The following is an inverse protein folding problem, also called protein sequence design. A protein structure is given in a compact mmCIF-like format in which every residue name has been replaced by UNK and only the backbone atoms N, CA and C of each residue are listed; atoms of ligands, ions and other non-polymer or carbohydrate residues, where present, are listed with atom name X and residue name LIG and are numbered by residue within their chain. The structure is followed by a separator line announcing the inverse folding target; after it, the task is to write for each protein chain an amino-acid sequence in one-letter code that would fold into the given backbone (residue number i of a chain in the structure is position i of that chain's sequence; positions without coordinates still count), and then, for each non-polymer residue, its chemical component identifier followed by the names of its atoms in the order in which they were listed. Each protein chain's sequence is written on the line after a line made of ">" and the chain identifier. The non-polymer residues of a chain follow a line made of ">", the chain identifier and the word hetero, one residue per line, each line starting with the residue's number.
data_IF_269707886440
#
_entry.id   IF_269707886440
#
_cell.length_a   1.000
_cell.length_b   1.000
_cell.length_c   1.000
_cell.angle_alpha   90.00
_cell.angle_beta   90.00
_cell.angle_gamma   90.00
#
_symmetry.space_group_name_H-M   'P 1'
#
loop_
_entity.id
_entity.type
_entity.pdbx_description
1 polymer ?
#
# COMPACT_ATOMS: atom_id res chain seq x y z
N UNK A 1 -16.74 -5.99 5.22
CA UNK A 1 -16.17 -7.55 4.75
C UNK A 1 -15.84 -7.87 3.30
N UNK A 2 -14.38 -8.33 3.75
CA UNK A 2 -13.37 -8.31 2.34
C UNK A 2 -13.13 -9.95 2.00
N UNK A 3 -13.10 -9.97 0.80
CA UNK A 3 -12.72 -11.51 0.19
C UNK A 3 -11.79 -11.36 -1.02
N UNK A 4 -10.66 -11.76 -1.27
CA UNK A 4 -9.44 -11.52 -1.93
C UNK A 4 -9.16 -12.58 -2.99
N UNK A 5 -9.71 -13.73 -3.11
CA UNK A 5 -8.87 -14.79 -3.88
C UNK A 5 -9.96 -15.59 -4.24
N UNK A 6 -10.22 -16.57 -5.36
CA UNK A 6 -10.77 -17.61 -5.94
C UNK A 6 -12.46 -17.12 -6.18
N UNK A 7 -13.39 -16.22 -6.44
CA UNK A 7 -14.07 -15.99 -6.81
C UNK A 7 -14.84 -16.00 -8.22
N UNK A 8 -15.99 -16.32 -8.83
CA UNK A 8 -16.58 -16.34 -10.03
C UNK A 8 -17.81 -15.35 -9.51
N UNK A 9 -17.36 -13.86 -10.56
CA UNK A 9 -17.99 -12.83 -10.61
C UNK A 9 -19.78 -13.06 -11.19
N UNK A 10 -19.82 -14.20 -11.81
CA UNK A 10 -20.78 -14.63 -12.64
C UNK A 10 -22.16 -14.80 -11.23
N UNK A 11 -21.56 -15.68 -10.15
CA UNK A 11 -22.40 -16.31 -9.33
C UNK A 11 -23.32 -14.83 -8.49
N UNK A 12 -22.70 -13.83 -8.43
CA UNK A 12 -23.78 -12.82 -7.46
C UNK A 12 -23.94 -11.15 -7.92
N UNK A 13 -25.04 -11.29 -8.05
CA UNK A 13 -25.30 -9.70 -8.65
C UNK A 13 -24.67 -8.42 -7.55
N UNK A 14 -23.26 -8.12 -8.19
CA UNK A 14 -22.64 -7.11 -7.38
C UNK A 14 -22.78 -5.56 -7.63
N UNK A 15 -23.46 -5.13 -8.67
CA UNK A 15 -23.63 -3.82 -9.19
C UNK A 15 -25.26 -3.59 -8.93
N UNK A 16 -25.52 -2.57 -7.94
CA UNK A 16 -26.52 -2.02 -7.72
C UNK A 16 -26.62 -0.75 -8.22
N UNK A 17 -27.94 -0.28 -9.06
CA UNK A 17 -27.92 1.21 -8.50
C UNK A 17 -28.66 2.23 -7.20
N UNK A 18 -28.11 3.37 -7.48
CA UNK A 18 -27.98 4.02 -6.00
C UNK A 18 -29.53 3.88 -5.01
N UNK A 19 -30.89 3.87 -5.72
CA UNK A 19 -31.79 3.85 -4.95
C UNK A 19 -31.98 1.71 -4.78
N UNK A 20 -31.74 1.19 -5.49
CA UNK A 20 -31.52 -0.26 -5.11
C UNK A 20 -30.60 -0.71 -3.96
N UNK A 21 -29.27 -0.13 -3.93
CA UNK A 21 -28.82 -0.01 -2.29
C UNK A 21 -29.77 0.76 -1.08
N UNK A 22 -30.24 1.79 -1.21
CA UNK A 22 -30.84 2.53 -0.42
C UNK A 22 -31.91 1.53 0.31
N UNK A 23 -33.12 1.09 -0.86
CA UNK A 23 -33.83 0.19 -0.19
C UNK A 23 -33.19 -1.34 -0.12
N UNK A 24 -31.89 -1.95 -0.19
CA UNK A 24 -31.55 -3.21 0.37
C UNK A 24 -31.52 -3.06 1.83
N UNK A 25 -30.41 -1.58 2.14
CA UNK A 25 -30.02 -1.63 3.31
C UNK A 25 -31.42 -1.11 4.55
N UNK A 26 -32.37 -0.66 3.66
CA UNK A 26 -33.69 -0.83 4.71
C UNK A 26 -34.13 -1.98 5.10
N UNK A 27 -34.24 -3.03 4.18
CA UNK A 27 -34.39 -4.00 4.02
C UNK A 27 -33.55 -5.25 4.94
N UNK A 28 -32.55 -4.55 5.37
CA UNK A 28 -31.52 -5.72 6.07
C UNK A 28 -30.38 -6.00 5.10
N UNK A 29 -30.76 -6.26 3.96
CA UNK A 29 -30.33 -6.86 3.49
C UNK A 29 -28.35 -6.24 2.73
N UNK A 30 -27.50 -6.80 3.00
CA UNK A 30 -25.95 -6.37 2.62
C UNK A 30 -25.65 -6.03 1.35
N UNK A 31 -25.46 -4.91 1.14
CA UNK A 31 -24.89 -4.61 -0.80
C UNK A 31 -23.25 -5.03 -0.68
N UNK A 32 -22.91 -5.78 -2.33
CA UNK A 32 -21.90 -5.59 -2.47
C UNK A 32 -21.36 -4.85 -3.66
N UNK A 33 -19.75 -4.91 -3.21
CA UNK A 33 -19.14 -3.84 -4.50
C UNK A 33 -17.65 -4.69 -4.71
N UNK A 34 -18.05 -4.86 -5.99
CA UNK A 34 -16.50 -5.21 -6.50
C UNK A 34 -15.54 -4.29 -6.77
N UNK A 35 -13.89 -4.39 -6.70
CA UNK A 35 -13.39 -2.94 -7.30
C UNK A 35 -11.80 -4.13 -7.54
N UNK A 36 -11.58 -4.04 -8.61
CA UNK A 36 -10.35 -4.93 -9.48
C UNK A 36 -9.31 -3.75 -9.72
N UNK A 37 -7.97 -4.41 -9.36
CA UNK A 37 -7.13 -3.65 -10.92
C UNK A 37 -6.17 -4.88 -10.89
N UNK A 38 -5.35 -4.69 -11.99
CA UNK A 38 -5.06 -6.06 -12.38
C UNK A 38 -5.67 -7.52 -12.15
N UNK A 39 -4.71 -8.09 -11.40
CA UNK A 39 -5.19 -9.59 -11.01
C UNK A 39 -5.38 -9.59 -9.31
N UNK A 40 -5.77 -8.49 -8.72
CA UNK A 40 -5.86 -8.02 -7.60
C UNK A 40 -7.42 -7.66 -7.74
N UNK A 41 -8.32 -8.36 -6.39
CA UNK A 41 -9.67 -7.64 -6.67
C UNK A 41 -9.75 -7.87 -5.06
N UNK A 42 -11.37 -7.22 -4.88
CA UNK A 42 -11.76 -6.96 -3.53
C UNK A 42 -13.38 -6.46 -3.67
N UNK A 43 -13.89 -7.85 -2.64
CA UNK A 43 -15.23 -7.48 -2.39
C UNK A 43 -15.33 -7.02 -1.08
N UNK A 44 -16.33 -5.82 -1.14
CA UNK A 44 -16.70 -4.93 0.15
C UNK A 44 -18.24 -5.77 0.41
N UNK A 45 -18.41 -5.83 1.29
CA UNK A 45 -19.68 -6.17 1.31
C UNK A 45 -20.36 -5.44 2.99
N UNK A 46 -21.27 -4.18 2.93
CA UNK A 46 -22.16 -3.76 3.79
C UNK A 46 -22.04 -4.79 5.02
N UNK A 47 -22.70 -4.08 6.15
CA UNK A 47 -24.02 -4.78 7.11
C UNK A 47 -25.37 -5.10 6.55
N UNK A 48 -25.72 -6.60 7.14
CA UNK A 48 -26.73 -6.94 6.52
C UNK A 48 -26.81 -8.81 6.01
N UNK A 49 -28.11 -8.94 5.25
CA UNK A 49 -27.78 -10.55 5.33
C UNK A 49 -27.92 -10.62 3.67
N UNK A 50 -26.52 -11.74 2.77
CA UNK A 50 -26.86 -12.52 1.86
C UNK A 50 -26.50 -13.55 1.44
N UNK A 51 -26.65 -14.26 0.75
CA UNK A 51 -26.00 -15.66 -0.17
C UNK A 51 -24.90 -15.58 0.28
N UNK A 52 -23.88 -14.38 -0.33
CA UNK A 52 -22.15 -14.42 -0.43
C UNK A 52 -22.01 -14.79 1.06
N UNK A 53 -22.55 -14.15 2.00
CA UNK A 53 -21.82 -14.38 3.46
C UNK A 53 -21.96 -15.55 3.86
N UNK A 54 -23.14 -16.06 3.67
CA UNK A 54 -23.13 -17.50 3.84
C UNK A 54 -22.46 -18.78 3.47
N UNK A 55 -21.89 -18.57 2.26
CA UNK A 55 -21.18 -19.37 1.38
C UNK A 55 -19.33 -19.12 1.60
N UNK A 56 -19.49 -17.75 1.67
CA UNK A 56 -18.13 -17.46 1.73
C UNK A 56 -17.28 -16.85 3.18
N UNK A 57 -17.85 -17.40 4.23
CA UNK A 57 -18.17 -17.11 5.38
C UNK A 57 -16.47 -17.47 6.02
N UNK A 58 -15.85 -18.51 5.50
CA UNK A 58 -14.68 -18.96 5.78
C UNK A 58 -13.71 -18.17 5.27
N UNK A 59 -13.46 -16.95 4.62
CA UNK A 59 -12.84 -16.49 3.67
C UNK A 59 -13.42 -15.14 3.98
N UNK A 60 -14.29 -14.62 4.62
CA UNK A 60 -14.52 -13.45 4.77
C UNK A 60 -13.73 -12.66 5.95
N UNK A 61 -13.28 -11.41 5.89
CA UNK A 61 -12.43 -10.55 6.56
C UNK A 61 -12.98 -9.31 7.24
N UNK A 62 -13.17 -9.35 8.55
CA UNK A 62 -13.85 -7.78 8.84
C UNK A 62 -12.93 -6.74 8.57
N UNK A 63 -12.96 -5.84 7.85
CA UNK A 63 -11.58 -4.76 7.78
C UNK A 63 -11.55 -3.64 8.89
N UNK A 64 -12.29 -3.93 9.46
CA UNK A 64 -12.15 -2.79 10.80
C UNK A 64 -11.04 -3.64 11.98
N UNK A 65 -10.86 -5.36 12.09
CA UNK A 65 -10.28 -5.97 12.37
C UNK A 65 -8.85 -6.25 11.53
N UNK A 66 -9.11 -6.51 10.61
CA UNK A 66 -7.76 -6.87 9.38
C UNK A 66 -7.86 -5.85 8.48
N UNK A 67 -7.01 -5.07 8.31
CA UNK A 67 -6.91 -4.26 7.03
C UNK A 67 -6.40 -4.92 5.53
N UNK A 68 -6.68 -4.49 4.66
CA UNK A 68 -6.52 -4.80 3.32
C UNK A 68 -5.11 -4.28 2.84
N UNK A 69 -4.20 -5.95 2.35
CA UNK A 69 -2.94 -5.37 1.80
C UNK A 69 -3.20 -5.08 0.62
N UNK A 70 -2.16 -4.25 -0.06
CA UNK A 70 -2.14 -4.18 -1.49
C UNK A 70 -0.97 -3.03 -1.83
N UNK A 71 -0.24 -3.55 -2.56
CA UNK A 71 0.41 -2.72 -3.27
C UNK A 71 1.23 -2.15 -2.21
N UNK A 72 1.99 -3.11 -1.23
CA UNK A 72 2.81 -2.99 -0.27
C UNK A 72 2.10 -1.81 0.82
N UNK A 73 0.54 -1.62 0.39
CA UNK A 73 -0.13 -0.38 1.63
C UNK A 73 -0.97 -1.93 2.28
N UNK A 74 -1.24 -1.39 3.52
CA UNK A 74 -2.06 -1.67 4.37
C UNK A 74 -3.11 -0.50 4.40
N UNK A 75 -4.72 -0.95 4.13
CA UNK A 75 -5.77 0.28 4.39
C UNK A 75 -6.84 -0.67 5.31
N UNK A 76 -6.66 0.31 6.78
CA UNK A 76 -7.69 -0.22 7.29
C UNK A 76 -8.67 0.78 8.02
N UNK A 77 -9.69 0.33 8.45
CA UNK A 77 -10.68 1.72 8.95
C UNK A 77 -10.31 1.62 10.66
N UNK A 78 -9.68 2.44 11.06
CA UNK A 78 -10.04 2.97 12.58
C UNK A 78 -10.41 3.86 12.84
N UNK A 79 -11.05 4.41 14.24
CA UNK A 79 -11.66 5.50 15.11
C UNK A 79 -12.44 5.97 13.79
N UNK A 80 -13.01 5.55 12.96
CA UNK A 80 -14.36 6.20 12.06
C UNK A 80 -13.64 6.68 10.65
N UNK A 81 -12.55 6.10 10.83
CA UNK A 81 -11.47 6.78 9.55
C UNK A 81 -10.94 5.85 8.58
N UNK A 82 -10.45 5.78 7.07
CA UNK A 82 -10.17 5.14 6.30
C UNK A 82 -8.69 5.08 6.67
N UNK A 83 -7.80 4.79 7.10
CA UNK A 83 -6.01 4.95 7.32
C UNK A 83 -5.71 4.09 6.08
N UNK A 84 -4.48 4.69 5.68
CA UNK A 84 -3.96 4.21 4.55
C UNK A 84 -2.08 4.51 5.29
N UNK A 85 -1.47 3.35 5.17
CA UNK A 85 -0.58 2.84 5.48
C UNK A 85 0.87 1.97 4.76
N UNK A 86 2.15 2.13 4.79
CA UNK A 86 2.97 1.06 4.74
C UNK A 86 2.27 -0.31 5.53
N UNK A 87 2.43 -1.35 4.96
CA UNK A 87 2.42 -2.81 5.49
C UNK A 87 3.75 -2.95 5.90
N UNK A 88 3.37 -4.11 7.18
CA UNK A 88 4.65 -4.10 8.20
C UNK A 88 5.67 -4.72 7.73
N UNK A 89 5.58 -5.64 6.49
CA UNK A 89 7.00 -6.64 5.69
C UNK A 89 7.16 -5.34 4.73
N UNK A 90 6.61 -4.30 4.17
CA UNK A 90 7.44 -3.69 3.37
C UNK A 90 8.12 -2.47 4.40
N UNK A 91 7.58 -2.18 5.32
CA UNK A 91 8.03 -1.08 6.42
C UNK A 91 9.22 -1.50 6.61
N UNK A 92 8.95 -3.25 7.21
CA UNK A 92 10.55 -3.51 7.77
C UNK A 92 12.02 -3.55 7.12
N UNK A 93 11.50 -3.53 5.66
CA UNK A 93 12.51 -3.62 4.77
C UNK A 93 12.84 -2.62 4.02
N UNK A 94 12.04 -1.36 4.25
CA UNK A 94 12.42 -0.16 3.72
C UNK A 94 12.98 0.45 4.57
N UNK A 95 12.87 0.54 6.06
CA UNK A 95 13.60 0.92 7.27
C UNK A 95 15.39 0.28 7.08
N UNK A 96 15.27 -1.25 7.42
CA UNK A 96 16.23 -1.69 7.14
C UNK A 96 17.09 -1.39 5.32
N UNK A 97 16.51 -1.30 4.48
CA UNK A 97 17.10 -0.41 3.32
C UNK A 97 17.94 0.87 3.99
N UNK A 98 17.31 1.45 4.33
CA UNK A 98 18.18 2.49 4.78
C UNK A 98 18.55 3.00 5.90
N UNK A 99 18.95 2.26 6.82
CA UNK A 99 19.62 2.10 7.56
C UNK A 99 21.11 1.43 7.15
N UNK A 100 20.76 0.73 6.52
CA UNK A 100 21.75 -0.24 5.39
C UNK A 100 22.91 0.65 4.59
N UNK A 101 22.01 2.08 4.44
CA UNK A 101 22.75 3.05 3.03
C UNK A 101 23.28 4.52 4.57
N UNK A 102 22.92 3.84 5.18
CA UNK A 102 23.38 5.13 6.35
C UNK A 102 24.29 5.53 6.32
N UNK A 103 25.46 4.52 6.53
CA UNK A 103 26.68 5.20 6.62
C UNK A 103 27.35 4.63 5.46
N UNK A 104 26.92 4.55 4.54
CA UNK A 104 27.36 4.27 3.00
C UNK A 104 27.38 4.90 1.83
N UNK A 105 26.25 5.77 2.31
CA UNK A 105 25.77 7.26 1.23
C UNK A 105 26.26 8.91 1.88
N UNK A 106 26.38 9.32 0.68
CA UNK A 106 26.64 10.59 1.26
C UNK A 106 25.20 11.72 1.51
N UNK A 107 24.97 12.51 2.18
CA UNK A 107 23.69 13.35 2.53
C UNK A 107 23.07 13.47 1.37
N UNK A 108 23.53 13.71 0.23
CA UNK A 108 23.09 14.49 -0.70
C UNK A 108 22.23 13.15 -1.65
N UNK A 109 22.89 11.93 -1.89
CA UNK A 109 22.30 10.69 -2.24
C UNK A 109 21.01 10.59 -1.43
N UNK A 110 21.29 10.56 -0.34
CA UNK A 110 20.22 9.73 1.04
C UNK A 110 19.21 10.86 0.63
N UNK A 111 19.40 12.22 0.80
CA UNK A 111 18.34 13.46 0.59
C UNK A 111 17.08 12.42 -0.78
N UNK A 112 18.14 12.92 -2.04
CA UNK A 112 17.77 12.03 -3.21
C UNK A 112 16.91 11.42 -3.23
N UNK A 113 17.36 9.92 -2.16
CA UNK A 113 16.43 8.87 -2.47
C UNK A 113 14.88 8.77 -1.36
N UNK A 114 14.94 9.41 -0.21
CA UNK A 114 13.70 10.28 0.10
C UNK A 114 13.05 10.89 -0.41
N UNK A 115 13.52 11.76 -1.38
CA UNK A 115 12.82 12.45 -1.99
C UNK A 115 11.89 11.86 -2.80
N UNK A 116 12.65 10.39 -3.35
CA UNK A 116 12.09 10.20 -4.84
C UNK A 116 11.43 8.68 -4.22
N UNK A 117 11.03 8.55 -2.83
CA UNK A 117 9.96 7.82 -2.40
C UNK A 117 9.35 7.79 -2.70
N UNK A 118 8.32 6.43 -3.31
CA UNK A 118 7.39 5.79 -4.35
C UNK A 118 5.76 5.86 -3.60
N UNK A 119 5.79 6.64 -2.38
CA UNK A 119 4.40 6.38 -1.43
C UNK A 119 3.40 7.72 -1.66
N UNK A 120 2.75 7.60 -1.52
CA UNK A 120 1.88 8.60 -1.73
C UNK A 120 1.52 9.34 -0.25
N UNK A 121 0.89 10.93 -0.12
CA UNK A 121 1.52 11.41 0.95
C UNK A 121 0.04 11.53 1.81
N UNK A 122 -0.05 10.04 2.25
CA UNK A 122 -1.26 9.68 3.30
C UNK A 122 -0.50 9.90 4.73
N UNK A 123 -1.27 10.73 5.43
CA UNK A 123 -0.55 11.27 6.97
C UNK A 123 0.40 10.08 8.05
N UNK A 124 -0.30 8.95 7.86
CA UNK A 124 0.63 7.58 8.41
C UNK A 124 1.22 6.93 7.75
N UNK A 125 1.74 7.15 6.60
CA UNK A 125 2.85 6.99 5.68
C UNK A 125 3.69 8.10 5.99
N UNK A 126 3.22 9.20 5.96
CA UNK A 126 4.74 10.32 6.13
C UNK A 126 5.41 10.24 7.46
N UNK A 127 4.02 10.15 8.66
CA UNK A 127 4.70 9.38 10.16
C UNK A 127 5.75 8.39 9.98
N UNK A 128 5.43 7.33 9.14
CA UNK A 128 6.51 6.12 8.48
C UNK A 128 7.89 6.42 8.70
N UNK A 129 7.81 7.39 7.53
CA UNK A 129 8.70 7.82 6.55
C UNK A 129 9.55 8.87 7.47
N UNK A 130 9.34 9.68 8.01
CA UNK A 130 9.90 10.40 9.60
C UNK A 130 10.37 9.40 10.57
N UNK A 131 10.13 8.33 10.76
CA UNK A 131 10.13 7.07 11.73
C UNK A 131 11.24 6.35 11.41
N UNK A 132 11.48 6.45 9.66
CA UNK A 132 12.77 5.96 8.77
C UNK A 132 13.92 7.06 9.50
N UNK A 133 13.86 8.36 8.81
CA UNK A 133 14.42 8.60 8.45
C UNK A 133 15.30 9.86 10.18
N UNK A 134 14.22 9.35 11.34
CA UNK A 134 15.37 9.54 12.53
C UNK A 134 16.17 8.29 13.19
N UNK A 135 15.73 7.08 12.14
CA UNK A 135 16.60 6.21 12.36
C UNK A 135 17.75 6.20 12.25
N UNK A 136 18.12 6.42 10.85
CA UNK A 136 18.62 6.67 9.79
C UNK A 136 19.95 8.02 10.20
N UNK A 137 19.20 9.02 10.73
CA UNK A 137 19.83 9.99 11.64
C UNK A 137 20.42 9.50 12.91
N UNK A 138 19.88 8.63 13.78
CA UNK A 138 20.44 8.28 14.77
C UNK A 138 21.81 7.58 14.60
N UNK A 139 21.90 6.71 13.52
CA UNK A 139 22.92 6.20 12.83
C UNK A 139 24.04 6.88 12.49
N UNK A 140 23.85 7.80 11.84
CA UNK A 140 24.39 8.66 11.26
C UNK A 140 25.15 9.58 12.45
N UNK A 141 24.49 9.88 13.47
CA UNK A 141 24.59 11.09 14.51
C UNK A 141 26.15 10.10 15.52
N UNK A 142 25.75 8.89 15.79
CA UNK A 142 26.71 7.85 16.83
C UNK A 142 27.89 7.87 15.64
N UNK A 143 27.79 7.50 14.41
CA UNK A 143 29.45 7.56 13.44
C UNK A 143 29.87 9.19 13.08
N UNK A 144 29.49 10.19 13.75
CA UNK A 144 29.85 11.23 13.16
C UNK A 144 29.31 12.11 11.80
N UNK A 145 28.61 11.32 11.46
CA UNK A 145 28.15 11.80 10.02
C UNK A 145 27.18 12.87 9.94
N UNK A 146 26.81 14.27 9.23
CA UNK A 146 26.13 14.75 9.09
C UNK A 146 24.38 14.26 8.91
N UNK A 147 23.45 15.32 9.69
CA UNK A 147 22.45 14.39 9.77
C UNK A 147 21.45 15.18 8.27
N UNK A 148 20.40 14.49 7.87
CA UNK A 148 19.75 14.39 6.93
C UNK A 148 18.42 14.93 7.15
N UNK A 149 18.16 16.27 6.93
CA UNK A 149 17.28 17.50 6.76
C UNK A 149 15.26 16.70 6.56
N UNK A 150 14.62 16.86 7.64
CA UNK A 150 13.66 16.48 7.48
C UNK A 150 12.36 16.87 6.43
N UNK A 151 13.01 18.13 5.70
CA UNK A 151 12.61 17.99 4.80
C UNK A 151 12.85 17.35 3.06
N UNK A 152 13.70 16.22 3.09
CA UNK A 152 13.94 15.35 2.35
C UNK A 152 13.17 14.49 2.16
N UNK A 153 12.04 14.54 2.89
CA UNK A 153 10.83 13.62 2.83
C UNK A 153 9.44 14.89 2.45
N UNK A 154 9.75 14.47 0.65
CA UNK A 154 9.02 15.12 -0.02
C UNK A 154 8.10 14.49 -0.42
N UNK A 155 6.65 13.32 -0.01
CA UNK A 155 5.83 13.06 -0.58
C UNK A 155 4.56 13.98 -1.51
N UNK A 156 5.17 13.44 -3.04
CA UNK A 156 4.35 13.43 -3.74
C UNK A 156 2.44 13.36 -4.26
N UNK A 157 1.48 13.74 -4.14
CA UNK A 157 0.69 12.86 -4.85
C UNK A 157 0.30 12.66 -5.91
N UNK A 158 0.43 11.86 -6.52
CA UNK A 158 0.32 10.91 -7.62
C UNK A 158 -1.05 11.44 -8.32
N UNK A 159 -1.66 12.13 -9.71
CA UNK A 159 -2.79 12.19 -10.34
C UNK A 159 -2.68 10.84 -11.22
N UNK A 160 -3.18 9.93 -10.87
CA UNK A 160 -3.41 8.86 -12.28
C UNK A 160 -4.67 9.27 -12.70
N UNK A 161 -4.87 9.43 -13.98
CA UNK A 161 -6.46 9.39 -14.74
C UNK A 161 -6.49 7.97 -15.23
N UNK A 162 -7.92 8.03 -14.41
CA UNK A 162 -8.47 6.64 -14.40
C UNK A 162 -8.11 6.05 -15.91
N UNK A 163 -7.52 6.44 -16.92
CA UNK A 163 -7.80 5.94 -18.12
C UNK A 163 -6.90 6.01 -19.13
N UNK A 164 -5.44 6.06 -18.12
CA UNK A 164 -3.70 6.48 -18.66
C UNK A 164 -3.43 4.76 -18.02
N UNK A 165 -4.08 3.80 -19.52
CA UNK A 165 -3.49 2.33 -18.93
C UNK A 165 -2.21 2.42 -19.49
N UNK A 166 -1.78 3.23 -19.70
CA UNK A 166 -0.23 2.74 -20.78
C UNK A 166 1.22 2.90 -20.21
N UNK A 167 1.07 3.42 -18.68
CA UNK A 167 2.52 3.67 -18.22
C UNK A 167 1.98 3.85 -16.68
N UNK A 168 2.35 2.91 -15.90
CA UNK A 168 3.70 2.82 -15.03
C UNK A 168 2.83 1.16 -13.85
N UNK A 169 3.79 0.50 -14.38
CA UNK A 169 4.31 -0.78 -13.18
C UNK A 169 5.01 0.09 -12.18
N UNK A 170 4.02 0.39 -10.91
CA UNK A 170 4.71 0.72 -10.09
C UNK A 170 5.70 -0.20 -9.57
N UNK A 171 7.16 -0.03 -10.10
CA UNK A 171 7.82 -1.20 -9.35
C UNK A 171 7.72 -1.71 -8.08
N UNK A 172 6.98 -2.67 -8.16
CA UNK A 172 6.80 -3.04 -6.91
C UNK A 172 8.68 -3.99 -6.76
N UNK A 173 8.99 -3.81 -5.02
CA UNK A 173 9.96 -4.32 -4.61
C UNK A 173 9.83 -5.60 -4.66
N UNK A 174 9.51 -6.18 -6.31
CA UNK A 174 9.87 -7.78 -6.09
C UNK A 174 11.13 -8.49 -5.59
N UNK A 175 11.46 -8.27 -4.54
CA UNK A 175 12.34 -9.05 -3.57
C UNK A 175 12.71 -10.14 -3.61
N UNK A 176 12.15 -10.70 -4.83
CA UNK A 176 12.33 -12.21 -5.17
C UNK A 176 13.68 -12.39 -6.36
N UNK A 177 14.82 -11.60 -6.30
CA UNK A 177 15.91 -11.57 -6.21
C UNK A 177 16.74 -12.83 -5.49
N UNK A 178 16.91 -13.76 -5.75
CA UNK A 178 17.89 -14.61 -5.58
C UNK A 178 19.13 -13.86 -5.29
N UNK A 179 19.48 -14.68 -4.55
CA UNK A 179 20.84 -14.74 -3.14
C UNK A 179 21.90 -13.96 -4.62
N UNK A 180 21.90 -13.36 -5.50
CA UNK A 180 23.02 -12.87 -6.17
C UNK A 180 22.94 -11.39 -6.77
N UNK A 181 22.45 -10.43 -5.92
CA UNK A 181 22.44 -9.09 -5.23
C UNK A 181 23.02 -8.28 -4.47
N UNK A 182 24.39 -9.07 -4.58
CA UNK A 182 25.57 -8.44 -4.40
C UNK A 182 26.55 -7.41 -4.87
N UNK A 183 26.09 -6.73 -6.17
CA UNK A 183 26.84 -5.18 -6.81
C UNK A 183 25.79 -4.39 -7.36
N UNK A 184 26.13 -3.25 -6.13
CA UNK A 184 26.55 -1.94 -7.04
C UNK A 184 25.30 -0.89 -7.88
N UNK A 185 24.02 -1.61 -7.84
CA UNK A 185 23.47 -0.97 -9.16
C UNK A 185 21.40 -0.87 -8.76
N UNK A 186 21.52 -0.48 -7.65
CA UNK A 186 20.36 -0.32 -7.35
C UNK A 186 19.50 1.00 -7.83
N UNK A 187 20.09 2.10 -8.57
CA UNK A 187 19.45 2.80 -9.46
C UNK A 187 18.82 2.25 -11.03
N UNK A 188 19.48 1.47 -11.22
CA UNK A 188 19.51 0.53 -12.69
C UNK A 188 18.16 -0.21 -12.86
N UNK A 189 17.75 -0.58 -11.53
CA UNK A 189 16.38 -1.49 -11.75
C UNK A 189 15.67 -0.74 -11.87
N UNK A 190 15.44 0.69 -12.21
CA UNK A 190 14.22 1.37 -12.10
C UNK A 190 14.00 1.71 -14.12
N UNK A 191 14.85 1.24 -14.60
CA UNK A 191 15.00 1.14 -16.13
C UNK A 191 14.72 -0.01 -16.80
N UNK A 192 13.72 -0.55 -17.09
CA UNK A 192 13.45 -0.87 -18.29
C UNK A 192 11.81 -0.74 -18.91
N UNK A 193 12.53 0.26 -19.97
CA UNK A 193 11.07 0.30 -20.83
C UNK A 193 12.08 -0.68 -22.30
N UNK A 194 10.81 -1.47 -22.13
CA UNK A 194 10.52 -2.11 -23.56
C UNK A 194 9.30 -2.52 -23.43
#
# INVERSE_FOLDING_TARGET
>A
MVLRTGFERRRYRITWKKWERARRKEQGLANLQYIRHGNFFVILASDGEHVFKQREASRLQDARRKGIEYGGYLISFRNGHVQVRIDDETYRQLKAHYVGLALRRTKETLISEFYAAPFEPYSPIRRQMFNILREVNRVRKVAGFEQIPSSAIWLKRRILKPFDDQRRHIPFYDCSCDRRCQSRDFPRCIRRDD
#
